data_IF_320993546033
#
_entry.id   IF_320993546033
#
_cell.length_a   1.000
_cell.length_b   1.000
_cell.length_c   1.000
_cell.angle_alpha   90.00
_cell.angle_beta   90.00
_cell.angle_gamma   90.00
#
_symmetry.space_group_name_H-M   'P 1'
#
loop_
_entity.id
_entity.type
_entity.pdbx_description
1 polymer ?
#
# COMPACT_ATOMS: atom_id res chain seq x y z
N UNK A 1 -20.68 37.15 -57.36
CA UNK A 1 -20.63 35.98 -56.29
C UNK A 1 -19.76 36.17 -55.12
N UNK A 2 -19.99 36.06 -54.14
CA UNK A 2 -18.71 36.36 -52.82
C UNK A 2 -18.83 34.50 -52.37
N UNK A 3 -17.68 33.75 -52.79
CA UNK A 3 -17.36 32.69 -52.31
C UNK A 3 -17.35 32.43 -50.89
N UNK A 4 -18.03 31.84 -49.99
CA UNK A 4 -18.15 31.89 -48.81
C UNK A 4 -17.00 30.94 -48.36
N UNK A 5 -15.41 31.52 -47.97
CA UNK A 5 -14.74 30.66 -47.12
C UNK A 5 -14.74 30.20 -46.09
N UNK A 6 -14.90 28.45 -46.12
CA UNK A 6 -15.78 27.99 -45.08
C UNK A 6 -14.34 27.23 -44.54
N UNK A 7 -14.26 27.79 -43.13
CA UNK A 7 -13.53 27.57 -42.76
C UNK A 7 -13.20 26.16 -41.98
N UNK A 8 -13.08 25.23 -42.42
CA UNK A 8 -13.15 23.63 -41.87
C UNK A 8 -11.94 23.69 -40.26
N UNK A 9 -12.21 23.31 -39.14
CA UNK A 9 -11.94 23.45 -38.42
C UNK A 9 -10.90 22.20 -38.73
N UNK A 10 -9.30 22.03 -38.19
CA UNK A 10 -8.57 21.28 -38.43
C UNK A 10 -8.69 19.98 -37.34
N UNK A 11 -9.07 18.98 -37.79
CA UNK A 11 -9.03 17.70 -36.73
C UNK A 11 -8.05 17.71 -36.05
N UNK A 12 -8.59 17.84 -34.12
CA UNK A 12 -7.69 17.90 -33.27
C UNK A 12 -7.09 16.44 -33.61
N UNK A 13 -5.70 16.92 -33.13
CA UNK A 13 -4.53 15.71 -33.40
C UNK A 13 -5.07 14.58 -32.57
N UNK A 14 -4.93 13.32 -32.78
CA UNK A 14 -5.66 12.35 -31.64
C UNK A 14 -4.59 12.16 -30.85
N UNK A 15 -4.73 12.23 -30.22
CA UNK A 15 -4.24 12.40 -28.29
C UNK A 15 -3.72 10.76 -27.97
N UNK A 16 -2.77 10.69 -28.30
CA UNK A 16 -1.75 9.03 -28.06
C UNK A 16 -2.61 8.96 -26.53
N UNK A 17 -3.79 7.73 -26.34
CA UNK A 17 -3.73 7.30 -25.19
C UNK A 17 -3.10 7.02 -24.24
N UNK A 18 -1.83 6.40 -24.45
CA UNK A 18 -0.40 5.70 -23.74
C UNK A 18 0.10 6.84 -23.15
N UNK A 19 -0.21 8.38 -23.50
CA UNK A 19 0.56 9.27 -23.08
C UNK A 19 -0.26 9.69 -22.48
N UNK A 20 -1.44 9.87 -22.57
CA UNK A 20 -2.68 9.99 -20.79
C UNK A 20 -2.55 9.09 -20.15
N UNK A 21 -2.68 7.93 -20.47
CA UNK A 21 -2.44 6.91 -19.15
C UNK A 21 -1.15 7.16 -18.29
N UNK A 22 0.01 7.68 -19.08
CA UNK A 22 1.78 7.22 -18.62
C UNK A 22 1.62 8.86 -17.69
N UNK A 23 0.74 10.34 -18.08
CA UNK A 23 0.19 11.22 -17.03
C UNK A 23 -0.39 11.02 -15.66
N UNK A 24 -1.31 10.06 -16.02
CA UNK A 24 -2.27 9.85 -14.47
C UNK A 24 -1.74 8.93 -13.62
N UNK A 25 -0.85 8.17 -14.26
CA UNK A 25 0.22 7.03 -13.46
C UNK A 25 1.28 7.97 -12.84
N UNK A 26 1.79 8.64 -13.70
CA UNK A 26 2.78 9.78 -12.83
C UNK A 26 2.06 10.61 -11.59
N UNK A 27 1.08 11.03 -12.24
CA UNK A 27 0.42 11.80 -11.08
C UNK A 27 -0.37 11.01 -9.99
N UNK A 28 -0.48 9.98 -10.47
CA UNK A 28 -1.05 8.83 -9.61
C UNK A 28 0.12 8.77 -7.81
N UNK A 29 1.08 8.39 -8.87
CA UNK A 29 2.25 8.21 -7.58
C UNK A 29 2.69 9.18 -6.84
N UNK A 30 2.84 10.70 -7.74
CA UNK A 30 3.24 11.85 -7.82
C UNK A 30 2.21 11.97 -5.99
N UNK A 31 0.93 12.21 -6.26
CA UNK A 31 0.32 12.28 -5.46
C UNK A 31 -0.11 11.59 -4.06
N UNK A 32 0.40 10.64 -4.40
CA UNK A 32 0.44 9.23 -3.04
C UNK A 32 1.46 9.61 -2.22
N UNK A 33 2.83 9.95 -2.87
CA UNK A 33 3.94 10.20 -2.08
C UNK A 33 3.97 11.61 -1.53
N UNK A 34 3.65 12.82 -2.30
CA UNK A 34 3.49 14.36 -1.97
C UNK A 34 2.41 14.19 -0.71
N UNK A 35 0.91 13.66 -0.69
CA UNK A 35 -0.21 13.67 -0.18
C UNK A 35 0.23 12.68 1.36
N UNK A 36 0.88 11.59 1.12
CA UNK A 36 1.02 11.16 1.83
C UNK A 36 2.09 11.49 2.88
N UNK A 37 3.69 12.33 2.61
CA UNK A 37 4.35 13.10 2.68
C UNK A 37 4.08 14.02 4.05
N UNK A 38 2.95 15.21 2.88
CA UNK A 38 2.32 16.44 4.31
C UNK A 38 1.57 15.58 5.31
N UNK A 39 0.50 14.15 5.04
CA UNK A 39 0.20 13.58 6.16
C UNK A 39 1.22 13.11 7.02
N UNK A 40 2.34 12.39 6.66
CA UNK A 40 3.04 12.32 7.58
C UNK A 40 3.83 13.21 8.97
N UNK A 41 4.32 14.68 7.86
CA UNK A 41 4.52 15.74 8.83
C UNK A 41 3.70 16.07 9.43
N UNK A 42 2.22 16.08 9.37
CA UNK A 42 1.15 16.72 10.04
C UNK A 42 1.08 15.17 11.49
N UNK A 43 0.70 14.05 11.43
CA UNK A 43 0.88 12.75 11.76
C UNK A 43 2.30 13.03 12.78
N UNK A 44 3.26 13.03 12.41
CA UNK A 44 4.74 13.68 13.26
C UNK A 44 4.46 14.58 14.17
N UNK A 45 3.97 15.86 13.90
CA UNK A 45 3.97 16.89 14.54
C UNK A 45 2.62 17.12 15.90
N UNK A 46 1.60 16.40 14.92
CA UNK A 46 0.37 15.57 16.15
C UNK A 46 1.46 14.50 17.29
N UNK A 47 2.14 13.91 17.22
CA UNK A 47 2.47 13.19 17.77
C UNK A 47 3.44 13.49 18.66
N UNK A 48 4.41 14.73 18.48
CA UNK A 48 5.67 15.70 18.93
C UNK A 48 4.42 16.58 19.98
N UNK A 49 3.47 17.04 19.65
CA UNK A 49 2.75 17.80 20.48
C UNK A 49 1.91 17.15 21.29
N UNK A 50 1.70 15.89 21.43
CA UNK A 50 1.10 15.04 22.59
C UNK A 50 1.76 15.34 23.77
N UNK A 51 3.48 14.86 23.83
CA UNK A 51 3.87 15.09 25.04
C UNK A 51 3.29 16.70 25.59
N UNK A 52 2.84 17.17 25.15
CA UNK A 52 2.73 18.40 26.16
C UNK A 52 0.93 18.20 26.46
N UNK A 53 0.01 17.67 26.69
CA UNK A 53 -1.23 16.94 26.33
C UNK A 53 -0.59 15.62 27.61
N UNK A 54 0.00 16.16 28.82
CA UNK A 54 0.78 14.57 29.55
C UNK A 54 -0.32 14.01 30.91
N UNK A 55 -1.59 13.39 30.50
CA UNK A 55 -1.81 12.14 31.38
C UNK A 55 -1.50 10.86 30.79
N UNK A 56 -0.94 10.04 31.87
CA UNK A 56 -0.66 8.63 31.26
C UNK A 56 -2.20 8.05 31.40
N UNK A 57 -3.05 8.50 31.54
CA UNK A 57 -4.58 7.80 31.51
C UNK A 57 -5.28 7.78 30.38
N UNK A 58 -4.69 9.19 29.36
CA UNK A 58 -4.94 9.28 27.64
C UNK A 58 -3.81 8.73 26.94
N UNK A 59 -2.82 8.08 27.50
CA UNK A 59 -2.24 6.98 26.79
C UNK A 59 -2.46 5.83 26.84
N UNK A 60 -2.84 5.31 27.89
CA UNK A 60 -3.85 3.97 27.97
C UNK A 60 -5.59 4.04 27.90
N UNK A 61 -5.82 5.19 27.17
CA UNK A 61 -6.92 5.71 26.52
C UNK A 61 -8.31 5.20 26.88
N UNK A 62 -8.28 4.93 28.15
CA UNK A 62 -9.46 5.90 29.88
C UNK A 62 -10.21 6.87 29.47
N UNK A 63 -9.46 8.21 28.99
CA UNK A 63 -9.51 9.39 28.79
C UNK A 63 -9.96 10.03 27.42
N UNK A 64 -11.09 10.39 26.24
CA UNK A 64 -11.06 10.83 25.55
C UNK A 64 -10.30 12.66 25.57
N UNK A 65 -9.41 13.12 24.83
CA UNK A 65 -8.81 14.28 24.83
C UNK A 65 -10.14 15.28 24.88
N UNK A 66 -9.41 16.54 25.28
CA UNK A 66 -11.00 17.55 25.28
C UNK A 66 -11.42 17.80 23.94
N UNK A 67 -12.51 18.11 23.70
CA UNK A 67 -13.33 18.57 21.77
C UNK A 67 -12.75 19.74 22.43
N UNK A 68 -11.60 20.38 22.10
CA UNK A 68 -11.78 22.04 21.28
C UNK A 68 -12.15 22.02 20.22
N UNK A 69 -13.72 22.50 20.01
CA UNK A 69 -14.59 23.07 19.16
C UNK A 69 -13.63 24.37 18.21
N UNK A 70 -13.20 24.02 16.96
CA UNK A 70 -12.95 25.27 16.40
C UNK A 70 -13.59 26.49 16.27
N UNK A 71 -13.02 27.80 16.86
CA UNK A 71 -13.85 29.04 16.83
C UNK A 71 -13.67 29.61 15.82
N UNK A 72 -12.82 29.06 14.69
CA UNK A 72 -12.64 29.71 13.30
C UNK A 72 -12.37 28.80 12.23
N UNK A 73 -13.20 29.35 11.18
CA UNK A 73 -13.00 28.44 9.45
C UNK A 73 -11.57 28.15 9.33
N UNK A 74 -10.68 28.87 9.74
CA UNK A 74 -9.03 28.73 9.12
C UNK A 74 -9.21 27.25 10.08
N UNK A 75 -8.84 27.22 11.67
CA UNK A 75 -8.57 26.08 12.25
C UNK A 75 -9.40 24.62 11.76
N UNK A 76 -10.86 25.47 11.36
CA UNK A 76 -11.70 24.04 10.97
C UNK A 76 -11.36 22.75 9.69
N UNK A 77 -10.23 24.09 8.65
CA UNK A 77 -10.07 23.70 7.44
C UNK A 77 -8.68 23.07 8.02
N UNK A 78 -7.85 23.56 9.24
CA UNK A 78 -6.65 22.88 9.04
C UNK A 78 -6.23 21.27 10.30
N UNK A 79 -7.80 21.14 10.67
CA UNK A 79 -8.51 20.03 11.30
C UNK A 79 -8.73 19.02 10.25
N UNK A 80 -9.44 19.45 9.36
CA UNK A 80 -9.71 18.62 7.87
C UNK A 80 -8.18 18.33 7.10
N UNK A 81 -7.52 19.48 7.11
CA UNK A 81 -6.11 18.80 6.25
C UNK A 81 -5.65 17.69 5.76
N UNK A 82 -5.22 17.16 7.34
CA UNK A 82 -4.53 15.79 7.38
C UNK A 82 -5.46 14.84 7.19
N UNK A 83 -6.59 14.71 7.05
CA UNK A 83 -7.91 13.48 6.48
C UNK A 83 -7.96 13.59 5.21
N UNK A 84 -7.92 14.82 4.43
CA UNK A 84 -8.15 15.11 3.13
C UNK A 84 -6.70 14.72 2.66
N UNK A 85 -5.76 15.01 2.83
CA UNK A 85 -4.32 14.58 2.75
C UNK A 85 -4.17 12.94 2.26
N UNK A 86 -4.63 12.87 3.98
CA UNK A 86 -4.49 11.41 3.94
C UNK A 86 -5.19 10.24 2.67
N UNK A 87 -6.37 11.21 2.24
CA UNK A 87 -7.66 10.17 1.40
C UNK A 87 -7.19 10.33 0.33
N UNK A 88 -6.41 11.66 -0.31
CA UNK A 88 -5.84 12.15 -1.63
C UNK A 88 -4.67 10.58 -2.07
N UNK A 89 -3.67 11.03 -1.00
CA UNK A 89 -3.00 10.11 -0.97
C UNK A 89 -3.28 8.52 -1.62
N UNK A 90 -3.77 8.01 -1.16
CA UNK A 90 -4.74 6.47 -1.08
C UNK A 90 -5.48 6.85 -2.59
N UNK A 91 -6.18 7.83 -3.14
CA UNK A 91 -6.69 8.45 -4.26
C UNK A 91 -5.95 7.91 -5.41
N UNK A 92 -4.26 9.13 -5.26
CA UNK A 92 -3.29 8.07 -5.88
C UNK A 92 -3.01 7.00 -6.35
N UNK A 93 -3.16 5.70 -5.40
CA UNK A 93 -2.64 4.40 -5.02
C UNK A 93 -3.90 4.09 -6.46
N UNK A 94 -5.41 4.22 -6.46
CA UNK A 94 -6.26 4.03 -7.14
C UNK A 94 -5.92 4.54 -8.65
N UNK A 95 -5.34 6.03 -8.95
CA UNK A 95 -4.99 5.83 -10.01
C UNK A 95 -3.54 5.23 -10.30
N UNK A 96 -2.94 5.14 -10.06
CA UNK A 96 -1.31 4.20 -10.53
C UNK A 96 -1.84 3.20 -11.03
N UNK A 97 -1.77 2.69 -9.77
CA UNK A 97 -2.38 1.20 -9.80
C UNK A 97 -3.50 0.44 -10.63
N UNK A 98 -4.50 1.45 -10.27
CA UNK A 98 -6.09 1.37 -11.85
C UNK A 98 -5.22 1.38 -13.24
N UNK A 99 -4.22 2.40 -13.80
CA UNK A 99 -3.82 2.07 -14.93
C UNK A 99 -2.96 1.28 -15.35
N UNK A 100 -2.30 0.69 -14.08
CA UNK A 100 -1.18 -0.36 -14.26
C UNK A 100 -1.90 -1.48 -14.92
N UNK A 101 -2.89 -1.50 -14.06
CA UNK A 101 -3.91 -2.73 -14.08
C UNK A 101 -5.08 -2.90 -15.52
N UNK A 102 -5.40 -1.21 -15.69
CA UNK A 102 -6.34 -1.45 -16.85
C UNK A 102 -4.94 -1.93 -18.16
N UNK A 103 -3.57 -0.79 -18.21
CA UNK A 103 -2.49 -1.92 -19.31
C UNK A 103 -2.33 -2.85 -19.19
N UNK A 104 -2.52 -4.16 -18.41
CA UNK A 104 -2.49 -5.16 -18.29
C UNK A 104 -3.27 -5.85 -18.90
N UNK A 105 -4.63 -5.42 -18.59
CA UNK A 105 -6.03 -6.09 -19.45
C UNK A 105 -6.92 -5.92 -20.22
N UNK A 106 -6.13 -4.51 -20.60
CA UNK A 106 -7.24 -3.60 -21.75
C UNK A 106 -7.17 -4.79 -22.80
N UNK A 107 -6.34 -5.90 -23.42
CA UNK A 107 -6.15 -6.46 -24.66
C UNK A 107 -6.70 -8.22 -24.22
N UNK A 108 -7.21 -8.44 -22.85
CA UNK A 108 -7.52 -9.81 -22.32
C UNK A 108 -8.56 -9.66 -21.18
N UNK A 109 -9.92 -10.66 -21.52
CA UNK A 109 -10.75 -11.08 -21.00
C UNK A 109 -10.12 -11.41 -19.97
N UNK A 110 -9.78 -10.67 -18.46
CA UNK A 110 -8.92 -11.61 -17.42
C UNK A 110 -10.52 -12.34 -16.41
N UNK A 111 -10.36 -13.71 -16.15
CA UNK A 111 -11.22 -13.44 -14.77
C UNK A 111 -10.92 -13.29 -13.58
N UNK A 112 -11.80 -13.07 -12.85
CA UNK A 112 -11.72 -12.89 -11.14
C UNK A 112 -10.31 -13.55 -10.60
N UNK A 113 -9.80 -14.42 -11.07
CA UNK A 113 -8.91 -15.43 -10.37
C UNK A 113 -7.33 -15.01 -10.84
N UNK A 114 -7.65 -14.17 -11.92
CA UNK A 114 -6.33 -13.44 -12.28
C UNK A 114 -5.91 -12.62 -11.91
N UNK A 115 -7.51 -11.33 -11.75
CA UNK A 115 -7.09 -10.09 -11.52
C UNK A 115 -6.76 -10.43 -9.58
N UNK A 116 -7.17 -11.37 -8.85
CA UNK A 116 -6.66 -11.29 -7.61
C UNK A 116 -5.24 -12.03 -7.94
N UNK A 117 -4.79 -12.48 -8.18
CA UNK A 117 -3.20 -13.32 -8.63
C UNK A 117 -2.46 -12.04 -8.49
N UNK A 118 -2.62 -10.80 -9.68
CA UNK A 118 -1.98 -9.71 -9.51
C UNK A 118 -1.71 -8.95 -8.26
N UNK A 119 -0.65 -8.59 -7.83
CA UNK A 119 0.01 -7.70 -7.08
C UNK A 119 -0.98 -6.04 -7.06
N UNK A 120 -1.18 -5.66 -8.22
CA UNK A 120 -1.35 -4.67 -8.45
C UNK A 120 -3.50 -4.33 -7.73
N UNK A 121 -3.57 -5.41 -8.16
CA UNK A 121 -5.21 -5.30 -8.36
C UNK A 121 -4.55 -5.73 -6.42
N UNK A 122 -4.43 -6.52 -5.68
CA UNK A 122 -4.08 -6.76 -4.30
C UNK A 122 -3.96 -5.49 -3.78
N UNK A 123 -3.50 -4.23 -4.27
CA UNK A 123 -2.90 -3.29 -3.87
C UNK A 123 -4.31 -2.12 -3.94
N UNK A 124 -4.76 -2.18 -4.97
CA UNK A 124 -6.61 -1.67 -4.99
C UNK A 124 -7.14 -1.87 -3.78
N UNK A 125 -7.38 -3.18 -3.64
CA UNK A 125 -8.15 -4.10 -2.69
C UNK A 125 -7.41 -3.38 -1.52
N UNK A 126 -6.56 -3.50 -1.08
CA UNK A 126 -5.47 -3.20 0.45
C UNK A 126 -6.33 -1.26 0.52
N UNK A 127 -5.69 -0.59 -0.82
CA UNK A 127 -5.89 0.65 -0.88
C UNK A 127 -7.37 1.11 -0.36
N UNK A 128 -8.59 0.07 -0.82
CA UNK A 128 -9.85 0.01 -0.50
C UNK A 128 -9.88 0.05 0.60
N UNK A 129 -9.47 -0.68 1.36
CA UNK A 129 -9.57 -1.03 2.87
C UNK A 129 -9.12 0.24 3.60
N UNK A 130 -8.23 1.31 2.80
CA UNK A 130 -7.94 1.65 3.78
C UNK A 130 -8.44 3.24 3.73
N UNK A 131 -9.16 3.17 2.51
CA UNK A 131 -10.40 4.56 2.45
C UNK A 131 -11.51 4.48 3.16
N UNK A 132 -11.55 3.55 3.63
CA UNK A 132 -13.22 3.03 4.75
C UNK A 132 -12.52 3.26 6.32
N UNK A 133 -11.44 2.55 6.63
CA UNK A 133 -10.80 2.51 7.82
C UNK A 133 -10.12 3.72 7.95
N UNK A 134 -10.12 3.75 9.85
CA UNK A 134 -9.21 4.95 10.30
C UNK A 134 -7.76 5.01 10.18
N UNK A 135 -7.50 6.69 9.49
CA UNK A 135 -6.22 7.19 9.18
C UNK A 135 -5.21 6.75 9.75
N UNK A 136 -4.30 6.43 9.37
CA UNK A 136 -2.65 6.07 10.27
C UNK A 136 -1.36 6.52 8.91
N UNK A 137 -0.39 6.52 9.53
CA UNK A 137 0.60 6.81 8.80
C UNK A 137 1.35 5.66 8.35
N UNK A 138 1.44 4.22 8.74
CA UNK A 138 1.44 3.17 8.73
C UNK A 138 1.18 2.08 7.62
N UNK A 139 -0.33 2.40 7.46
CA UNK A 139 -0.76 1.79 6.19
C UNK A 139 -0.61 2.67 4.72
N UNK A 140 0.39 4.05 4.79
CA UNK A 140 0.85 4.80 3.76
C UNK A 140 1.97 4.31 3.26
N UNK A 141 2.87 3.96 4.33
CA UNK A 141 4.48 3.49 4.03
C UNK A 141 4.41 2.91 3.23
N UNK A 142 4.05 1.38 2.92
CA UNK A 142 3.75 0.48 2.11
C UNK A 142 3.53 1.12 0.67
N UNK A 143 2.94 1.65 0.22
CA UNK A 143 2.00 2.86 -0.44
C UNK A 143 3.21 3.77 -1.09
N UNK A 144 3.90 4.64 -0.13
CA UNK A 144 4.82 5.80 -0.54
C UNK A 144 6.22 4.98 -1.16
N UNK A 145 6.50 4.10 -0.24
CA UNK A 145 7.80 3.67 -0.85
C UNK A 145 7.84 2.83 -2.20
N UNK A 146 6.55 1.87 -2.54
CA UNK A 146 6.35 1.53 -3.70
C UNK A 146 6.47 2.42 -4.75
N UNK A 147 5.72 3.64 -4.56
CA UNK A 147 5.24 5.06 -5.35
C UNK A 147 7.04 4.94 -5.93
N UNK A 148 7.93 5.94 -4.28
CA UNK A 148 8.63 5.97 -4.59
C UNK A 148 9.64 5.21 -5.31
N UNK A 149 9.54 4.24 -5.70
CA UNK A 149 10.41 3.16 -5.95
C UNK A 149 9.93 3.15 -7.97
N UNK A 150 8.79 3.11 -7.80
CA UNK A 150 8.43 3.29 -9.26
C UNK A 150 9.28 5.04 -9.78
N UNK A 151 8.69 5.94 -8.99
CA UNK A 151 9.26 7.21 -10.16
C UNK A 151 10.61 7.17 -10.07
N UNK A 152 11.30 6.34 -9.22
CA UNK A 152 13.12 6.43 -9.32
C UNK A 152 13.38 5.76 -10.12
N UNK A 153 12.62 4.45 -10.29
CA UNK A 153 13.15 3.41 -11.25
C UNK A 153 12.96 3.99 -13.01
N UNK A 154 11.85 4.57 -13.15
CA UNK A 154 11.52 5.52 -14.09
C UNK A 154 12.75 6.57 -14.14
N UNK A 155 13.16 7.23 -13.38
CA UNK A 155 14.35 8.25 -13.91
C UNK A 155 15.89 7.49 -13.91
N UNK A 156 15.65 6.37 -13.31
CA UNK A 156 17.01 5.29 -13.75
C UNK A 156 16.98 4.81 -14.71
N UNK A 157 16.39 4.45 -15.57
CA UNK A 157 16.45 3.83 -16.73
C UNK A 157 17.62 4.29 -17.92
N UNK A 158 18.31 4.99 -17.02
CA UNK A 158 19.46 5.92 -17.63
C UNK A 158 20.76 5.19 -17.34
N UNK A 159 20.74 4.23 -16.10
CA UNK A 159 21.65 4.22 -15.67
C UNK A 159 21.16 2.60 -14.73
N UNK A 160 21.80 1.74 -15.48
CA UNK A 160 21.34 0.34 -15.60
C UNK A 160 22.17 -0.41 -14.16
N UNK A 161 23.18 -0.45 -13.76
CA UNK A 161 23.65 -1.34 -12.92
C UNK A 161 23.93 -1.29 -11.61
N UNK A 162 23.78 0.31 -10.64
CA UNK A 162 23.45 0.05 -9.54
C UNK A 162 22.57 -0.02 -9.01
N UNK A 163 21.44 0.43 -9.89
CA UNK A 163 19.76 0.61 -9.39
C UNK A 163 19.12 -0.64 -9.02
N UNK A 164 19.83 -2.23 -9.29
CA UNK A 164 19.01 -3.12 -9.25
C UNK A 164 19.54 -4.16 -7.36
N UNK A 165 20.32 -3.68 -7.14
CA UNK A 165 20.57 -3.95 -5.59
C UNK A 165 20.08 -3.15 -4.78
N UNK A 166 20.18 -1.93 -5.00
CA UNK A 166 18.98 -0.96 -4.26
C UNK A 166 17.67 -1.20 -3.99
N UNK A 167 17.56 -1.43 -4.95
CA UNK A 167 15.72 -1.66 -5.49
C UNK A 167 14.88 -3.53 -4.70
N UNK A 168 16.30 -4.07 -4.67
CA UNK A 168 16.15 -5.45 -4.04
C UNK A 168 16.24 -5.18 -2.43
N UNK A 169 16.50 -4.41 -2.25
CA UNK A 169 16.61 -3.93 -0.64
C UNK A 169 15.44 -2.98 -0.79
N UNK A 170 15.10 -2.41 -1.14
CA UNK A 170 13.79 -1.45 -1.01
C UNK A 170 12.72 -2.31 -1.37
N UNK A 171 12.76 -3.09 -1.98
CA UNK A 171 11.75 -4.70 -2.14
C UNK A 171 11.38 -5.26 -0.97
N UNK A 172 12.44 -5.48 -0.13
CA UNK A 172 12.53 -5.79 1.43
C UNK A 172 11.98 -5.17 2.55
N UNK A 173 12.15 -4.04 2.37
CA UNK A 173 11.72 -2.74 3.32
C UNK A 173 10.43 -2.75 2.83
N UNK A 174 9.93 -2.74 1.95
CA UNK A 174 8.22 -2.67 1.74
C UNK A 174 7.63 -3.75 2.05
N UNK A 175 8.40 -5.06 1.72
CA UNK A 175 7.23 -6.21 2.64
C UNK A 175 7.36 -5.74 4.04
N UNK A 176 8.57 -5.99 4.74
CA UNK A 176 9.05 -5.65 5.98
C UNK A 176 7.62 -4.47 6.76
N UNK A 177 7.18 -3.37 5.59
CA UNK A 177 6.54 -2.39 6.43
C UNK A 177 5.22 -3.23 5.73
N UNK A 178 4.50 -3.87 5.07
CA UNK A 178 3.30 -4.66 5.16
C UNK A 178 3.02 -5.43 6.45
N UNK A 179 4.13 -6.18 6.82
CA UNK A 179 4.34 -7.03 8.28
C UNK A 179 3.72 -6.57 9.21
N UNK A 180 4.31 -4.76 9.40
CA UNK A 180 4.58 -3.77 10.51
C UNK A 180 3.10 -3.38 10.43
N UNK A 181 2.27 -3.35 8.90
CA UNK A 181 0.72 -2.67 9.28
C UNK A 181 -0.31 -3.86 9.75
N UNK A 182 0.30 -4.91 9.21
CA UNK A 182 -0.62 -6.24 10.14
C UNK A 182 -0.06 -6.20 11.45
N UNK A 183 1.22 -5.77 12.27
CA UNK A 183 1.17 -6.16 13.79
C UNK A 183 0.32 -4.83 14.01
N UNK A 184 0.36 -3.42 13.22
CA UNK A 184 -0.12 -2.38 14.20
C UNK A 184 -1.91 -2.68 14.35
N UNK A 185 -2.65 -3.37 12.91
CA UNK A 185 -3.83 -3.44 13.49
C UNK A 185 -4.37 -4.55 14.16
N UNK A 186 -3.34 -5.72 14.47
CA UNK A 186 -3.47 -6.42 15.52
C UNK A 186 -3.31 -5.70 16.67
N UNK A 187 -2.17 -5.13 17.12
CA UNK A 187 -2.52 -4.00 18.17
C UNK A 187 -3.79 -3.60 18.34
N UNK A 188 -4.15 -2.50 17.67
CA UNK A 188 -5.05 -2.35 17.17
C UNK A 188 -6.95 -2.63 17.82
N UNK A 189 -6.53 -4.10 17.11
CA UNK A 189 -7.71 -5.39 17.08
C UNK A 189 -7.53 -5.45 19.02
N UNK A 190 -6.57 -5.75 19.55
CA UNK A 190 -6.45 -6.43 20.65
C UNK A 190 -6.43 -5.02 21.87
N UNK A 191 -6.74 -3.97 21.40
CA UNK A 191 -6.82 -2.45 22.03
C UNK A 191 -8.68 -2.37 21.57
N UNK A 192 -9.40 -2.72 21.00
CA UNK A 192 -10.54 -2.90 20.78
C UNK A 192 -10.83 -1.90 20.30
N UNK A 193 -10.01 -1.31 19.44
CA UNK A 193 -10.64 0.40 18.94
C UNK A 193 -11.59 0.47 17.68
N UNK A 194 -12.61 -0.01 17.46
CA UNK A 194 -13.91 0.23 16.64
C UNK A 194 -13.59 -1.15 15.92
N UNK A 195 -13.76 -0.79 14.45
CA UNK A 195 -13.55 -1.98 13.51
C UNK A 195 -12.39 -2.60 13.05
N UNK A 196 -11.76 -1.90 13.85
CA UNK A 196 -10.26 -2.62 13.34
C UNK A 196 -10.13 -4.35 13.25
N UNK A 197 -10.87 -5.12 13.98
CA UNK A 197 -11.03 -6.59 13.89
C UNK A 197 -11.41 -7.03 12.45
N UNK A 198 -12.71 -6.14 11.90
CA UNK A 198 -13.00 -6.68 10.58
C UNK A 198 -11.66 -6.21 9.84
N UNK A 199 -10.96 -4.74 10.08
CA UNK A 199 -10.08 -4.54 9.20
C UNK A 199 -8.64 -5.18 8.98
N UNK A 200 -8.75 -5.68 9.93
CA UNK A 200 -7.91 -7.04 10.60
C UNK A 200 -7.94 -7.87 9.56
N UNK A 201 -9.01 -8.85 9.64
CA UNK A 201 -9.44 -10.02 9.04
C UNK A 201 -9.41 -9.71 7.38
N UNK A 202 -9.66 -8.66 6.82
CA UNK A 202 -10.04 -8.38 5.76
C UNK A 202 -8.52 -8.13 5.06
N UNK A 203 -7.81 -7.39 6.13
CA UNK A 203 -6.28 -7.73 5.18
C UNK A 203 -5.35 -8.92 5.41
N UNK A 204 -5.64 -9.60 6.24
CA UNK A 204 -5.12 -10.80 6.50
C UNK A 204 -5.78 -11.86 5.18
N UNK A 205 -6.84 -11.90 4.81
CA UNK A 205 -7.23 -12.43 3.84
C UNK A 205 -6.74 -12.46 2.22
N UNK A 206 -6.29 -10.55 2.20
CA UNK A 206 -5.83 -9.92 1.04
C UNK A 206 -4.20 -10.40 1.20
N UNK A 207 -3.54 -10.43 2.62
CA UNK A 207 -2.24 -10.53 2.46
C UNK A 207 -1.95 -12.15 2.62
N UNK A 208 -2.73 -12.89 2.62
CA UNK A 208 -2.80 -14.29 2.25
C UNK A 208 -2.68 -14.63 0.78
N UNK A 209 -3.26 -14.11 0.06
CA UNK A 209 -3.67 -13.92 -1.15
C UNK A 209 -1.68 -13.23 -1.89
N UNK A 210 -1.45 -12.15 -1.00
CA UNK A 210 -0.28 -11.95 -1.61
C UNK A 210 1.04 -12.98 -0.73
N UNK A 211 0.81 -13.42 -0.22
CA UNK A 211 1.85 -14.88 0.48
C UNK A 211 2.09 -15.72 -0.83
N UNK A 212 0.63 -16.42 -1.25
CA UNK A 212 0.75 -17.43 -1.96
C UNK A 212 1.36 -16.74 -4.14
N UNK A 213 1.06 -15.54 -4.27
CA UNK A 213 1.77 -15.21 -5.13
C UNK A 213 2.84 -14.66 -5.57
N UNK A 214 3.60 -13.80 -4.21
CA UNK A 214 4.54 -12.63 -4.35
C UNK A 214 5.75 -13.42 -3.53
N UNK A 215 6.90 -13.42 -4.60
CA UNK A 215 8.30 -13.94 -3.66
C UNK A 215 8.36 -13.28 -2.77
N UNK A 216 8.91 -11.86 -2.86
CA UNK A 216 9.60 -11.13 -2.11
C UNK A 216 8.33 -11.25 -0.53
N UNK A 217 7.17 -11.41 -0.48
CA UNK A 217 6.69 -11.24 0.67
C UNK A 217 6.99 -12.71 1.67
N UNK A 218 6.84 -14.16 0.61
CA UNK A 218 7.18 -14.84 0.95
C UNK A 218 8.74 -15.18 1.54
N UNK A 219 9.79 -14.36 0.63
CA UNK A 219 11.05 -14.85 1.50
C UNK A 219 11.21 -13.53 2.91
N UNK A 220 10.31 -12.46 2.95
CA UNK A 220 10.29 -11.63 4.29
C UNK A 220 9.66 -12.32 5.10
N UNK A 221 8.53 -12.79 4.94
CA UNK A 221 7.91 -14.38 5.79
C UNK A 221 8.87 -15.03 6.98
N UNK A 222 9.20 -15.99 5.66
CA UNK A 222 10.02 -17.00 6.05
C UNK A 222 11.39 -16.09 7.51
N UNK A 223 12.12 -14.87 6.70
CA UNK A 223 12.89 -14.39 7.68
C UNK A 223 12.33 -14.20 8.74
N UNK A 224 11.29 -13.31 9.12
CA UNK A 224 10.80 -13.13 9.85
C UNK A 224 10.40 -14.31 11.06
N UNK A 225 9.68 -15.46 10.53
CA UNK A 225 9.80 -16.77 11.50
C UNK A 225 11.03 -17.27 11.53
N UNK A 226 12.46 -17.40 11.14
CA UNK A 226 13.35 -17.66 11.47
C UNK A 226 13.98 -16.60 12.33
N UNK A 227 13.91 -15.18 12.93
CA UNK A 227 13.88 -14.83 13.88
C UNK A 227 12.89 -15.07 15.17
N UNK A 228 11.88 -15.15 15.13
CA UNK A 228 10.57 -15.80 15.88
C UNK A 228 11.36 -17.00 16.52
N UNK A 229 11.61 -17.71 15.62
CA UNK A 229 12.23 -19.48 16.20
C UNK A 229 13.47 -18.93 17.51
N UNK A 230 13.98 -18.48 17.05
CA UNK A 230 14.89 -18.20 18.36
C UNK A 230 14.23 -18.01 19.60
N UNK A 231 12.94 -17.12 19.87
CA UNK A 231 12.79 -16.41 21.13
C UNK A 231 11.39 -16.92 21.00
N UNK A 232 10.88 -18.85 20.74
CA UNK A 232 9.68 -18.72 21.26
C UNK A 232 10.39 -19.87 22.91
N UNK A 233 9.59 -19.64 23.21
CA UNK A 233 9.39 -20.47 24.70
C UNK A 233 9.56 -22.12 24.59
N UNK A 234 9.73 -22.59 25.31
CA UNK A 234 9.55 -24.27 25.19
C UNK A 234 8.39 -24.60 25.28
N UNK A 235 7.63 -24.06 25.78
CA UNK A 235 6.09 -24.13 26.25
C UNK A 235 5.05 -24.17 25.12
N UNK A 236 5.59 -23.47 24.40
CA UNK A 236 4.82 -22.97 22.81
C UNK A 236 5.33 -24.12 21.54
N UNK A 237 6.40 -24.70 21.49
CA UNK A 237 7.49 -25.44 20.55
C UNK A 237 6.68 -26.21 19.47
N UNK A 238 5.43 -26.66 19.92
CA UNK A 238 4.67 -27.49 19.43
C UNK A 238 3.86 -27.20 18.60
N UNK A 239 2.96 -26.72 18.84
CA UNK A 239 2.52 -25.37 18.05
C UNK A 239 3.17 -24.52 17.29
N UNK A 240 4.47 -24.15 17.51
CA UNK A 240 5.17 -23.51 16.56
C UNK A 240 5.79 -24.36 15.49
N UNK A 241 6.19 -25.47 15.64
CA UNK A 241 6.17 -26.20 14.80
C UNK A 241 5.06 -26.99 13.91
N UNK A 242 3.69 -27.02 14.19
CA UNK A 242 2.32 -26.96 13.19
C UNK A 242 2.64 -25.64 12.36
N UNK A 243 2.85 -24.55 12.90
CA UNK A 243 2.81 -23.51 12.20
C UNK A 243 3.93 -23.24 11.04
N UNK A 244 5.18 -23.97 11.67
CA UNK A 244 6.25 -23.92 10.82
C UNK A 244 5.97 -25.16 9.27
N UNK A 245 5.77 -26.02 10.09
CA UNK A 245 5.66 -27.04 8.49
C UNK A 245 4.34 -26.46 7.98
N UNK A 246 3.20 -26.11 8.20
CA UNK A 246 2.44 -25.69 7.55
C UNK A 246 2.77 -24.34 6.45
N UNK A 247 3.92 -23.32 6.75
CA UNK A 247 4.05 -22.51 5.76
C UNK A 247 5.74 -23.15 5.10
N UNK A 248 5.96 -24.04 5.25
CA UNK A 248 7.43 -24.62 4.56
C UNK A 248 6.50 -25.34 3.58
N UNK A 249 5.32 -26.03 4.06
CA UNK A 249 4.42 -26.78 2.59
C UNK A 249 3.92 -26.18 1.69
N UNK A 250 3.07 -25.01 1.99
CA UNK A 250 2.45 -24.05 1.13
C UNK A 250 3.66 -23.51 0.52
N UNK A 251 4.67 -22.75 0.93
CA UNK A 251 5.78 -22.53 0.23
C UNK A 251 6.35 -22.85 -0.95
N UNK A 252 6.67 -24.42 -0.61
CA UNK A 252 7.12 -25.64 -1.43
C UNK A 252 6.16 -25.99 -2.50
N UNK A 253 4.92 -25.86 -2.29
CA UNK A 253 3.90 -26.10 -3.24
C UNK A 253 3.69 -24.90 -3.87
N UNK A 254 3.96 -23.50 -4.08
CA UNK A 254 3.76 -22.52 -4.80
C UNK A 254 5.39 -22.18 -5.25
N UNK A 255 6.58 -23.08 -5.23
CA UNK A 255 7.83 -23.04 -6.01
C UNK A 255 7.70 -24.32 -6.99
N UNK A 256 6.62 -24.94 -6.96
CA UNK A 256 6.97 -26.57 -7.40
C UNK A 256 5.72 -25.64 -8.55
N UNK A 257 4.62 -25.20 -8.46
CA UNK A 257 3.78 -24.48 -9.22
C UNK A 257 4.67 -23.31 -10.00
N UNK A 258 4.87 -23.11 -9.79
CA UNK A 258 5.97 -21.85 -10.20
C UNK A 258 6.67 -22.35 -11.48
N UNK A 259 7.82 -23.39 -10.93
CA UNK A 259 8.84 -24.76 -12.27
C UNK A 259 7.81 -25.18 -13.02
N UNK A 260 6.63 -25.63 -12.79
CA UNK A 260 5.79 -25.96 -13.54
C UNK A 260 5.52 -25.17 -14.45
N UNK A 261 4.85 -24.32 -14.51
CA UNK A 261 4.68 -23.14 -15.13
C UNK A 261 5.95 -22.63 -16.31
N UNK A 262 6.95 -22.74 -15.26
CA UNK A 262 8.33 -22.00 -15.57
C UNK A 262 8.88 -23.27 -17.24
N UNK A 263 8.75 -24.36 -17.08
CA UNK A 263 8.84 -25.80 -17.96
C UNK A 263 8.15 -25.12 -19.63
N UNK A 264 8.59 -24.75 -20.60
CA UNK A 264 8.59 -24.77 -21.76
C UNK A 264 8.08 -26.17 -22.47
N UNK A 265 6.97 -26.13 -22.79
CA UNK A 265 6.08 -27.26 -23.81
C UNK A 265 7.10 -27.87 -24.67
#
# INVERSE_FOLDING_TARGET
MAVQKIIRKKPKAKVDPLAKQKIIWTAGHGLTLACGAIYAVFYLFQCLTFYRYRSWKTLFLIARPPINKPRTWLKWLWRLFPQISYRLSVIGVFLSYGVTSYQNWNALNPSWYDLLSKENFQSILIACLWLFSRATIFKLIPFMLTSYLHLTVKENESEEKESSAQNTQLLHVIAYSELIVAGILFLDTISFKGASGFVLALYLAIYWLRLNFSPYAQVTLLRLVVKLDKKVPPKFESQWKQVKEFLYLRMDESKKKRAEIAKPY
#
